data_IF_504128949216
#
_entry.id   IF_504128949216
#
_cell.length_a   1.000
_cell.length_b   1.000
_cell.length_c   1.000
_cell.angle_alpha   90.00
_cell.angle_beta   90.00
_cell.angle_gamma   90.00
#
_symmetry.space_group_name_H-M   'P 1'
#
loop_
_entity.id
_entity.type
_entity.pdbx_description
1 polymer ?
#
# COMPACT_ATOMS: atom_id res chain seq x y z
N UNK A 1 -8.41 5.64 19.16
CA UNK A 1 -9.30 4.69 18.73
C UNK A 1 -9.01 3.77 17.75
N UNK A 2 -8.92 2.53 17.88
CA UNK A 2 -8.58 1.43 17.08
C UNK A 2 -9.49 0.79 15.86
N UNK A 3 -10.54 2.12 15.50
CA UNK A 3 -11.28 2.06 13.91
C UNK A 3 -10.76 3.25 13.56
N UNK A 4 -10.76 3.33 12.31
CA UNK A 4 -10.73 4.56 11.15
C UNK A 4 -12.52 4.85 11.20
N UNK A 5 -12.61 6.04 10.79
CA UNK A 5 -13.41 7.30 11.03
C UNK A 5 -13.00 7.82 9.42
N UNK A 6 -14.17 7.53 8.31
CA UNK A 6 -14.22 8.23 7.04
C UNK A 6 -14.32 9.75 7.39
N UNK A 7 -13.28 10.12 6.58
CA UNK A 7 -13.36 11.97 5.90
C UNK A 7 -13.59 11.85 4.65
N UNK A 8 -13.72 13.03 4.46
CA UNK A 8 -13.87 13.55 2.74
C UNK A 8 -12.33 13.15 1.41
N UNK A 9 -11.05 13.58 2.79
CA UNK A 9 -9.65 13.01 2.19
C UNK A 9 -8.84 11.62 2.98
N UNK A 10 -9.93 10.86 3.68
CA UNK A 10 -9.76 9.57 4.12
C UNK A 10 -10.79 8.62 3.86
N UNK A 11 -11.28 7.89 3.61
CA UNK A 11 -11.74 6.81 3.10
C UNK A 11 -12.10 6.13 1.93
N UNK A 12 -12.50 4.50 1.92
CA UNK A 12 -12.11 3.51 1.08
C UNK A 12 -12.31 3.83 -0.48
N UNK A 13 -13.64 4.49 -0.26
CA UNK A 13 -14.12 4.83 -1.96
C UNK A 13 -13.10 5.49 -2.68
N UNK A 14 -11.78 6.55 -2.46
CA UNK A 14 -11.35 7.04 -2.48
C UNK A 14 -10.14 6.06 -3.61
N UNK A 15 -10.13 6.49 -4.95
CA UNK A 15 -9.52 6.33 -5.76
C UNK A 15 -7.62 6.27 -5.12
N UNK A 16 -6.98 5.02 -4.93
CA UNK A 16 -5.49 5.53 -4.72
C UNK A 16 -5.08 4.41 -5.25
N UNK A 17 -3.74 4.69 -6.27
CA UNK A 17 -2.63 4.07 -7.04
C UNK A 17 -1.11 4.37 -6.87
N UNK A 18 -0.77 3.10 -7.02
CA UNK A 18 1.06 3.13 -6.82
C UNK A 18 1.17 4.03 -8.32
N UNK A 19 1.99 5.04 -8.14
CA UNK A 19 2.74 5.69 -9.33
C UNK A 19 3.60 5.08 -9.71
N UNK A 20 3.95 5.02 -11.45
CA UNK A 20 4.58 3.95 -12.17
C UNK A 20 6.27 3.96 -11.26
N UNK A 21 6.78 4.79 -11.13
CA UNK A 21 8.09 4.77 -10.18
C UNK A 21 8.22 3.94 -9.47
N UNK A 22 6.78 3.76 -8.61
CA UNK A 22 6.75 2.96 -7.04
C UNK A 22 6.08 1.41 -7.61
N UNK A 23 5.94 1.43 -8.84
CA UNK A 23 5.67 -0.09 -8.77
C UNK A 23 6.65 -0.83 -10.04
N UNK A 24 7.97 -0.24 -9.99
CA UNK A 24 9.07 -0.71 -10.60
C UNK A 24 9.44 -1.14 -9.18
N UNK A 25 9.83 -0.71 -7.75
CA UNK A 25 9.96 -0.89 -6.86
C UNK A 25 9.31 -1.89 -5.76
N UNK A 26 7.26 -1.45 -6.16
CA UNK A 26 7.01 -3.09 -5.74
C UNK A 26 7.40 -4.00 -6.09
N UNK A 27 7.81 -4.35 -7.38
CA UNK A 27 8.47 -5.66 -8.39
C UNK A 27 9.71 -6.29 -7.65
N UNK A 28 10.68 -5.00 -7.17
CA UNK A 28 11.98 -5.45 -6.29
C UNK A 28 11.96 -5.97 -5.20
N UNK A 29 10.49 -5.31 -4.05
CA UNK A 29 10.42 -5.25 -2.93
C UNK A 29 9.85 -7.26 -3.01
N UNK A 30 9.08 -7.47 -3.69
CA UNK A 30 8.05 -8.91 -3.86
C UNK A 30 9.77 -9.78 -4.48
N UNK A 31 10.44 -9.32 -4.93
CA UNK A 31 11.57 -10.05 -5.60
C UNK A 31 12.29 -10.90 -4.26
N UNK A 32 12.49 -10.11 -3.31
CA UNK A 32 13.24 -10.70 -1.89
C UNK A 32 12.56 -11.31 -1.32
N UNK A 33 10.82 -11.75 -1.63
CA UNK A 33 10.37 -12.81 -1.08
C UNK A 33 9.87 -13.95 -1.91
N UNK A 34 10.05 -14.93 -1.24
CA UNK A 34 9.53 -16.18 -2.16
C UNK A 34 7.82 -16.35 -2.27
N UNK A 35 7.57 -16.67 -3.32
CA UNK A 35 6.11 -16.82 -4.20
C UNK A 35 4.98 -16.95 -3.08
N UNK A 36 4.74 -17.91 -2.28
CA UNK A 36 4.22 -18.71 -1.32
C UNK A 36 4.18 -17.50 0.20
N UNK A 37 5.24 -17.11 -0.17
CA UNK A 37 5.44 -15.63 1.21
C UNK A 37 5.17 -14.07 1.07
N UNK A 38 4.44 -14.12 -0.18
CA UNK A 38 4.70 -12.66 -0.54
C UNK A 38 3.98 -11.64 0.60
N UNK A 39 2.86 -12.15 1.41
CA UNK A 39 2.62 -11.34 2.64
C UNK A 39 3.90 -11.26 3.35
N UNK A 40 5.01 -11.00 3.55
CA UNK A 40 6.22 -10.77 3.97
C UNK A 40 6.45 -9.54 3.79
N UNK A 41 6.21 -8.86 2.65
CA UNK A 41 6.56 -7.62 1.80
C UNK A 41 5.08 -6.68 2.31
N UNK A 42 4.33 -6.86 3.13
CA UNK A 42 3.82 -5.83 3.65
C UNK A 42 4.03 -4.87 3.81
N UNK A 43 5.14 -4.64 5.01
CA UNK A 43 5.34 -3.53 5.74
C UNK A 43 6.43 -2.96 4.72
N UNK A 44 7.40 -3.19 3.95
CA UNK A 44 8.24 -2.15 2.87
C UNK A 44 6.82 -1.46 2.12
N UNK A 45 6.14 -2.29 1.35
CA UNK A 45 5.10 -1.69 0.68
C UNK A 45 4.26 -0.65 1.33
N UNK A 46 3.62 -1.29 2.41
CA UNK A 46 2.94 0.19 3.46
C UNK A 46 3.86 1.58 3.35
N UNK A 47 5.36 0.74 4.18
CA UNK A 47 6.29 2.30 4.03
C UNK A 47 6.04 3.11 2.69
N UNK A 48 6.31 1.68 1.57
CA UNK A 48 6.25 2.94 -0.07
C UNK A 48 5.01 3.65 -0.13
N UNK A 49 4.14 3.19 0.14
CA UNK A 49 2.88 3.72 0.13
C UNK A 49 2.85 5.11 0.82
N UNK A 50 3.22 5.06 2.15
CA UNK A 50 3.08 6.25 2.97
C UNK A 50 4.21 7.28 2.53
N UNK A 51 5.74 6.94 1.85
CA UNK A 51 6.29 7.98 1.34
C UNK A 51 5.36 8.26 -0.02
N UNK A 52 4.79 7.61 -0.44
CA UNK A 52 4.00 8.35 -1.80
C UNK A 52 2.79 9.54 -1.72
N UNK A 53 2.77 9.51 -0.46
CA UNK A 53 1.33 9.77 -0.04
C UNK A 53 1.60 11.42 1.01
N UNK A 54 2.92 11.63 1.07
CA UNK A 54 3.42 12.55 1.75
C UNK A 54 3.58 12.02 3.48
N UNK A 55 3.89 11.10 3.94
CA UNK A 55 4.67 10.62 5.20
C UNK A 55 3.22 10.13 5.71
N UNK A 56 2.19 9.85 5.37
CA UNK A 56 0.89 9.09 5.66
C UNK A 56 0.19 8.15 4.68
N UNK A 57 -0.36 7.36 5.69
CA UNK A 57 -1.20 6.32 5.00
C UNK A 57 -3.01 6.28 4.95
N UNK A 58 -3.59 6.54 3.45
CA UNK A 58 -4.60 6.44 3.88
C UNK A 58 -5.19 5.01 3.96
N UNK A 59 -6.68 4.94 3.93
CA UNK A 59 -7.22 3.65 4.33
C UNK A 59 -7.22 2.64 2.78
N UNK A 60 -7.62 3.37 2.10
CA UNK A 60 -7.28 3.30 0.39
C UNK A 60 -6.60 2.85 -0.01
N UNK A 61 -4.87 3.47 0.27
CA UNK A 61 -3.71 2.88 0.21
C UNK A 61 -3.51 1.04 0.89
N UNK A 62 -3.95 1.13 2.27
CA UNK A 62 -3.74 -0.02 2.70
C UNK A 62 -4.47 -0.99 1.94
N UNK A 63 -5.90 -0.76 1.72
CA UNK A 63 -6.61 -1.71 0.69
C UNK A 63 -5.63 -2.47 -0.61
N UNK A 64 -5.08 -1.20 -1.41
CA UNK A 64 -4.33 -1.97 -2.66
C UNK A 64 -3.24 -2.27 -2.16
N UNK A 65 -1.84 -2.08 -1.43
CA UNK A 65 -1.05 -3.28 -0.91
C UNK A 65 -1.64 -4.46 -0.53
N UNK A 66 -2.54 -4.48 0.57
CA UNK A 66 -3.00 -5.72 1.45
C UNK A 66 -3.80 -6.65 0.06
N UNK A 67 -4.63 -6.09 -1.05
CA UNK A 67 -5.44 -6.82 -1.66
C UNK A 67 -3.85 -7.73 -2.75
N UNK A 68 -4.39 -8.77 -3.19
CA UNK A 68 -3.51 -9.74 -3.97
C UNK A 68 -3.74 -9.42 -5.33
N UNK A 69 -3.95 -8.04 -5.47
CA UNK A 69 -4.40 -7.77 -7.01
C UNK A 69 -2.94 -7.01 -7.24
N UNK A 70 -2.23 -6.55 -6.19
CA UNK A 70 -0.55 -5.74 -7.19
C UNK A 70 0.87 -7.08 -7.13
#
# INVERSE_FOLDING_TARGET
LAQHLDSPDNNPNLPWELSDANQAKVKEILSHYPSNYKQSAVIPLLDLAQQQHGGWLPVSAMNVVCLPSA
#
